data_IF_778768540516
#
_entry.id   IF_778768540516
#
_cell.length_a   1.000
_cell.length_b   1.000
_cell.length_c   1.000
_cell.angle_alpha   90.00
_cell.angle_beta   90.00
_cell.angle_gamma   90.00
#
_symmetry.space_group_name_H-M   'P 1'
#
loop_
_entity.id
_entity.type
_entity.pdbx_description
1 polymer ?
#
# COMPACT_ATOMS: atom_id res chain seq x y z
N UNK A 1 -23.26 -31.42 48.96
CA UNK A 1 -23.53 -30.80 48.21
C UNK A 1 -23.42 -29.20 48.09
N UNK A 2 -22.62 -29.47 46.56
CA UNK A 2 -21.87 -28.67 45.85
C UNK A 2 -22.55 -28.06 44.41
N UNK A 3 -22.85 -26.58 44.65
CA UNK A 3 -23.88 -26.13 43.74
C UNK A 3 -23.09 -24.85 42.90
N UNK A 4 -23.85 -24.42 41.73
CA UNK A 4 -23.36 -23.83 41.13
C UNK A 4 -25.02 -22.17 41.07
N UNK A 5 -24.28 -21.33 41.26
CA UNK A 5 -25.77 -20.29 41.16
C UNK A 5 -25.10 -19.63 40.26
N UNK A 6 -25.73 -19.47 39.41
CA UNK A 6 -25.67 -17.98 38.08
C UNK A 6 -26.97 -17.03 38.31
N UNK A 7 -26.60 -16.01 38.42
CA UNK A 7 -27.69 -14.80 38.22
C UNK A 7 -27.79 -14.08 37.11
N UNK A 8 -28.57 -14.32 36.17
CA UNK A 8 -28.22 -13.65 34.90
C UNK A 8 -29.74 -12.77 34.69
N UNK A 9 -29.37 -11.73 33.88
CA UNK A 9 -30.39 -10.67 33.72
C UNK A 9 -30.55 -9.25 34.40
N UNK A 10 -31.52 -7.88 33.86
CA UNK A 10 -31.15 -7.11 34.58
C UNK A 10 -31.86 -7.22 36.15
N UNK A 11 -32.08 -6.06 37.14
CA UNK A 11 -32.30 -6.13 38.45
C UNK A 11 -33.85 -6.51 38.50
N UNK A 12 -34.41 -6.48 37.08
CA UNK A 12 -36.20 -6.53 37.27
C UNK A 12 -36.84 -7.79 36.90
N UNK A 13 -35.96 -8.29 35.79
CA UNK A 13 -35.86 -9.31 35.07
C UNK A 13 -34.49 -10.91 35.18
N UNK A 14 -34.71 -11.20 36.63
CA UNK A 14 -33.01 -12.20 37.21
C UNK A 14 -33.69 -13.45 36.99
N UNK A 15 -33.10 -14.10 35.96
CA UNK A 15 -33.24 -15.32 36.08
C UNK A 15 -32.05 -16.12 36.72
N UNK A 16 -32.04 -16.99 37.76
CA UNK A 16 -31.25 -17.33 38.88
C UNK A 16 -31.40 -19.17 38.28
N UNK A 17 -30.21 -19.77 37.60
CA UNK A 17 -30.31 -21.11 37.51
C UNK A 17 -29.43 -21.61 38.57
N UNK A 18 -29.95 -22.96 39.23
CA UNK A 18 -29.26 -23.29 40.43
C UNK A 18 -29.21 -24.49 39.79
N UNK A 19 -27.64 -24.92 39.30
CA UNK A 19 -27.14 -26.37 39.28
C UNK A 19 -26.66 -26.75 40.69
N UNK A 20 -27.26 -28.06 40.95
CA UNK A 20 -27.16 -28.99 42.35
C UNK A 20 -26.63 -30.44 41.77
N UNK A 21 -25.30 -30.56 42.54
CA UNK A 21 -25.05 -32.01 42.69
C UNK A 21 -24.50 -32.65 43.92
N UNK A 22 -24.64 -33.95 44.19
CA UNK A 22 -23.91 -34.50 45.16
C UNK A 22 -21.97 -34.47 44.77
N UNK A 23 -21.73 -33.79 44.99
CA UNK A 23 -19.85 -34.24 45.00
C UNK A 23 -19.32 -34.56 46.16
N UNK A 24 -18.85 -35.46 45.95
CA UNK A 24 -17.44 -35.72 47.53
C UNK A 24 -16.90 -34.42 47.55
N UNK A 25 -16.89 -33.85 48.58
CA UNK A 25 -15.88 -32.94 49.53
C UNK A 25 -14.43 -33.79 49.54
N UNK A 26 -13.67 -32.85 48.53
CA UNK A 26 -12.15 -33.25 48.65
C UNK A 26 -11.71 -33.56 50.24
N UNK A 27 -10.75 -34.99 49.68
CA UNK A 27 -9.83 -35.83 50.76
C UNK A 27 -9.85 -35.45 52.34
N UNK A 28 -10.55 -36.79 53.03
CA UNK A 28 -9.51 -36.85 53.94
C UNK A 28 -10.77 -37.65 54.96
N UNK A 29 -11.71 -38.47 54.61
CA UNK A 29 -12.54 -39.50 54.91
C UNK A 29 -13.06 -40.65 54.57
N UNK A 30 -12.41 -41.93 54.70
CA UNK A 30 -13.46 -42.78 54.30
C UNK A 30 -14.42 -43.25 54.83
N UNK A 31 -15.50 -42.45 53.99
CA UNK A 31 -16.76 -42.88 54.35
C UNK A 31 -17.82 -43.68 53.30
N UNK A 32 -18.59 -44.57 53.94
CA UNK A 32 -19.23 -45.54 53.05
C UNK A 32 -20.20 -44.76 52.11
N UNK A 33 -20.52 -45.39 50.52
CA UNK A 33 -21.39 -45.00 49.87
C UNK A 33 -22.43 -45.36 50.25
N UNK A 34 -23.00 -44.49 51.49
CA UNK A 34 -24.26 -43.94 51.87
C UNK A 34 -25.06 -42.91 52.11
N UNK A 35 -26.28 -42.62 51.30
CA UNK A 35 -26.57 -41.57 51.33
C UNK A 35 -26.39 -40.42 50.49
N UNK A 36 -26.28 -40.70 48.97
CA UNK A 36 -26.96 -39.51 47.86
C UNK A 36 -28.26 -40.42 47.81
N UNK A 37 -29.12 -39.14 48.21
CA UNK A 37 -30.64 -38.89 47.62
C UNK A 37 -30.74 -39.82 46.32
N UNK A 38 -31.77 -40.98 46.01
CA UNK A 38 -31.87 -41.87 44.91
C UNK A 38 -33.15 -40.99 45.16
N UNK A 39 -33.12 -40.63 44.02
CA UNK A 39 -34.12 -39.80 43.22
C UNK A 39 -34.73 -41.13 42.22
N UNK A 40 -35.47 -41.51 42.32
CA UNK A 40 -36.22 -43.08 41.69
C UNK A 40 -36.00 -42.78 39.96
N UNK A 41 -36.61 -41.36 39.97
CA UNK A 41 -36.11 -40.75 38.27
C UNK A 41 -35.07 -40.81 37.52
N UNK A 42 -34.03 -40.70 38.46
CA UNK A 42 -32.26 -40.78 37.90
C UNK A 42 -32.06 -42.84 37.91
N UNK A 43 -32.74 -43.74 38.43
CA UNK A 43 -32.36 -44.88 37.99
C UNK A 43 -32.70 -45.25 37.11
N UNK A 44 -33.29 -44.68 36.24
CA UNK A 44 -33.73 -45.42 34.73
C UNK A 44 -32.91 -44.94 33.79
N UNK A 45 -31.54 -44.04 33.92
CA UNK A 45 -30.57 -44.05 33.18
C UNK A 45 -29.15 -44.45 33.62
N UNK A 46 -28.54 -45.86 32.94
CA UNK A 46 -27.03 -46.27 32.86
C UNK A 46 -26.74 -45.88 33.88
N UNK A 47 -26.64 -46.76 35.12
CA UNK A 47 -25.79 -46.45 36.50
C UNK A 47 -24.38 -46.65 35.78
N UNK A 48 -23.56 -47.43 35.12
CA UNK A 48 -22.48 -47.53 34.03
C UNK A 48 -22.10 -46.30 33.76
N UNK A 49 -22.58 -45.36 33.12
CA UNK A 49 -22.47 -44.40 32.44
C UNK A 49 -22.04 -42.97 33.49
N UNK A 50 -22.66 -43.43 34.72
CA UNK A 50 -22.62 -41.90 35.59
C UNK A 50 -21.42 -42.52 36.70
N UNK A 51 -21.16 -43.72 37.17
CA UNK A 51 -19.71 -43.96 37.55
C UNK A 51 -18.50 -43.90 37.15
N UNK A 52 -18.74 -43.65 35.63
CA UNK A 52 -17.75 -43.99 35.17
C UNK A 52 -17.30 -42.14 34.40
N UNK A 53 -18.40 -41.09 34.75
CA UNK A 53 -18.02 -40.12 35.22
C UNK A 53 -16.88 -39.25 35.62
N UNK A 54 -15.67 -38.68 34.79
CA UNK A 54 -14.47 -37.56 35.71
C UNK A 54 -15.63 -36.62 35.97
N UNK A 55 -15.35 -36.12 37.40
CA UNK A 55 -16.04 -34.60 37.87
C UNK A 55 -15.09 -33.87 37.04
N UNK A 56 -16.16 -33.08 36.45
CA UNK A 56 -15.16 -32.01 35.38
C UNK A 56 -15.40 -30.73 36.58
N UNK A 57 -14.22 -30.13 37.08
CA UNK A 57 -14.40 -29.35 38.60
C UNK A 57 -13.87 -27.84 37.79
N UNK A 58 -14.48 -27.67 36.83
CA UNK A 58 -14.45 -25.72 36.07
C UNK A 58 -15.61 -26.17 35.38
N UNK A 59 -15.94 -24.97 35.40
CA UNK A 59 -17.09 -24.20 34.24
C UNK A 59 -17.16 -22.78 33.99
N UNK A 60 -16.83 -22.63 32.48
CA UNK A 60 -16.65 -21.36 32.09
C UNK A 60 -18.46 -20.51 31.46
N UNK A 61 -18.37 -19.44 31.68
CA UNK A 61 -19.59 -18.76 31.20
C UNK A 61 -18.95 -17.95 29.94
N UNK A 62 -19.33 -18.33 29.06
CA UNK A 62 -19.04 -17.92 27.70
C UNK A 62 -19.93 -16.88 26.81
N UNK A 63 -20.10 -16.00 26.41
CA UNK A 63 -20.47 -15.11 25.56
C UNK A 63 -21.38 -15.63 24.45
N UNK A 64 -22.36 -15.80 23.65
CA UNK A 64 -22.92 -16.20 23.04
C UNK A 64 -21.94 -16.09 21.98
N UNK A 65 -22.30 -17.04 20.78
CA UNK A 65 -21.34 -17.00 19.65
C UNK A 65 -21.98 -15.95 18.46
N UNK A 66 -21.33 -15.35 17.97
CA UNK A 66 -22.61 -14.41 16.83
C UNK A 66 -22.18 -15.24 16.09
N UNK A 67 -23.59 -14.95 15.22
CA UNK A 67 -24.19 -16.00 13.70
C UNK A 67 -24.02 -14.57 12.71
N UNK A 68 -23.03 -13.30 13.09
CA UNK A 68 -23.41 -12.58 11.81
C UNK A 68 -22.07 -13.38 11.36
N UNK A 69 -21.95 -13.79 9.96
CA UNK A 69 -20.93 -14.18 9.40
C UNK A 69 -19.97 -12.62 8.58
N UNK A 70 -18.91 -12.49 8.86
CA UNK A 70 -17.93 -11.61 8.47
C UNK A 70 -17.08 -12.01 7.06
N UNK A 71 -17.15 -11.38 6.24
CA UNK A 71 -16.47 -12.06 5.14
C UNK A 71 -15.58 -11.31 4.59
N UNK A 72 -14.14 -11.09 4.90
CA UNK A 72 -13.09 -10.29 3.79
C UNK A 72 -12.91 -10.63 2.71
N UNK A 73 -12.15 -9.61 1.49
CA UNK A 73 -11.85 -9.88 0.52
C UNK A 73 -10.85 -8.78 0.33
N UNK A 74 -9.56 -9.26 0.18
CA UNK A 74 -8.50 -8.02 -0.16
C UNK A 74 -7.20 -8.73 -0.56
N UNK A 75 -6.21 -8.11 -1.70
CA UNK A 75 -4.81 -8.97 -1.40
C UNK A 75 -4.26 -8.36 -0.28
N UNK A 76 -3.22 -10.06 0.20
CA UNK A 76 -2.58 -10.26 1.35
C UNK A 76 -1.47 -9.31 1.05
N UNK A 77 -1.02 -8.93 0.13
CA UNK A 77 0.05 -8.03 -0.21
C UNK A 77 -0.05 -6.27 -0.51
N UNK A 78 -0.10 -4.94 0.01
CA UNK A 78 -0.16 -4.59 -0.46
C UNK A 78 1.36 -3.52 -1.06
N UNK A 79 0.85 -2.64 -2.09
CA UNK A 79 1.90 -1.73 -2.53
C UNK A 79 2.38 -1.02 -1.57
N UNK A 80 3.18 -0.43 -1.57
CA UNK A 80 3.24 1.28 -0.66
C UNK A 80 3.06 2.23 -1.50
N UNK A 81 2.37 3.08 -0.90
CA UNK A 81 1.48 4.44 -1.30
C UNK A 81 0.61 3.68 -2.25
N UNK A 82 0.03 2.71 -2.30
CA UNK A 82 -1.03 3.00 -2.79
C UNK A 82 -2.60 3.37 -1.92
N UNK A 83 -3.33 2.96 -2.76
CA UNK A 83 -5.22 2.77 -1.83
C UNK A 83 -5.59 1.28 -2.21
N UNK A 84 -5.09 0.51 -1.29
CA UNK A 84 -5.56 -1.02 -1.36
C UNK A 84 -7.19 -1.29 -1.31
N UNK A 85 -8.12 -1.85 -1.82
CA UNK A 85 -9.27 -1.95 -1.77
C UNK A 85 -9.59 -3.30 -0.11
N UNK A 86 -10.30 -2.89 0.64
CA UNK A 86 -10.46 -4.48 1.50
C UNK A 86 -11.69 -4.43 1.22
N UNK A 87 -12.65 -5.17 0.91
CA UNK A 87 -13.81 -5.61 0.67
C UNK A 87 -14.22 -6.15 1.89
N UNK A 88 -15.60 -5.53 2.74
CA UNK A 88 -16.03 -6.30 4.09
C UNK A 88 -17.08 -6.73 3.41
N UNK A 89 -17.86 -8.03 3.69
CA UNK A 89 -19.39 -7.82 3.41
C UNK A 89 -19.56 -8.80 4.98
N UNK A 90 -20.80 -8.20 5.48
CA UNK A 90 -21.29 -8.17 6.55
C UNK A 90 -22.66 -9.22 6.28
N UNK A 91 -23.12 -10.70 6.25
CA UNK A 91 -23.87 -11.36 6.13
C UNK A 91 -25.27 -11.49 7.62
N UNK A 92 -26.15 -11.42 8.18
CA UNK A 92 -26.60 -11.94 9.12
C UNK A 92 -27.66 -12.80 8.82
N UNK A 93 -26.60 -14.16 9.64
CA UNK A 93 -27.41 -15.39 9.82
C UNK A 93 -28.12 -15.40 10.78
N UNK A 94 -28.31 -14.59 11.91
CA UNK A 94 -29.13 -14.45 13.28
C UNK A 94 -30.67 -14.67 12.83
N UNK A 95 -31.72 -15.75 13.52
CA UNK A 95 -32.89 -15.64 12.93
C UNK A 95 -34.15 -14.38 13.13
N UNK A 96 -33.19 -13.25 14.05
CA UNK A 96 -33.72 -12.00 13.67
C UNK A 96 -33.15 -10.75 13.63
N UNK A 97 -33.29 -9.35 13.75
CA UNK A 97 -32.60 -8.63 13.37
C UNK A 97 -31.54 -8.35 13.61
N UNK A 98 -30.49 -7.74 13.30
CA UNK A 98 -29.35 -6.99 13.94
C UNK A 98 -28.97 -5.48 13.87
N UNK A 99 -29.36 -5.37 15.50
CA UNK A 99 -29.48 -4.21 15.54
C UNK A 99 -28.21 -3.23 15.80
N UNK A 100 -28.22 -1.46 15.68
CA UNK A 100 -27.35 -0.76 16.21
C UNK A 100 -26.16 -1.60 15.42
N UNK A 101 -25.74 -1.76 14.35
CA UNK A 101 -24.71 -2.22 13.93
C UNK A 101 -23.59 -1.70 14.10
N UNK A 102 -22.87 -1.85 14.88
CA UNK A 102 -20.92 -0.51 14.71
C UNK A 102 -20.03 -1.63 14.34
N UNK A 103 -18.91 -0.83 13.52
CA UNK A 103 -17.80 -1.74 12.65
C UNK A 103 -16.32 -0.75 12.99
N UNK A 104 -15.58 -1.27 13.77
CA UNK A 104 -14.08 -0.34 14.34
C UNK A 104 -13.25 -1.35 13.25
N UNK A 105 -12.20 -0.56 12.91
CA UNK A 105 -11.05 -1.40 11.75
C UNK A 105 -10.76 -0.98 11.63
N UNK A 106 -9.51 -1.33 11.86
CA UNK A 106 -8.17 -0.09 11.76
C UNK A 106 -7.01 -1.15 12.31
N UNK A 107 -5.50 -0.14 12.39
CA UNK A 107 -4.07 -1.38 13.36
C UNK A 107 -4.53 -1.94 14.46
N UNK A 108 -4.05 -3.10 14.32
CA UNK A 108 -3.93 -3.72 15.86
C UNK A 108 -2.81 -2.63 16.69
N UNK A 109 -3.54 -2.35 18.38
CA UNK A 109 -3.03 -1.21 18.96
C UNK A 109 -1.56 -2.07 19.74
N UNK A 110 -1.14 -3.18 19.17
CA UNK A 110 -0.10 -3.09 19.66
C UNK A 110 1.14 -3.28 18.95
N UNK A 111 0.74 -2.22 17.06
CA UNK A 111 1.84 -1.64 16.45
C UNK A 111 1.80 -0.33 16.16
N UNK A 112 1.38 0.37 17.65
CA UNK A 112 1.53 1.68 17.51
C UNK A 112 2.40 2.12 16.85
N UNK A 113 3.59 1.97 16.43
CA UNK A 113 5.41 2.42 15.58
C UNK A 113 4.46 2.37 14.49
N UNK A 114 3.84 2.07 13.90
CA UNK A 114 2.63 1.77 12.42
C UNK A 114 2.21 2.81 12.09
N UNK A 115 1.70 3.33 12.99
CA UNK A 115 0.24 4.79 13.37
C UNK A 115 0.35 5.66 12.10
N UNK A 116 1.59 6.48 12.15
CA UNK A 116 1.94 7.13 11.07
C UNK A 116 1.95 7.44 9.90
N UNK A 117 1.89 5.80 9.79
CA UNK A 117 2.61 5.14 8.10
C UNK A 117 1.70 4.09 7.98
N UNK A 118 0.42 4.23 8.34
CA UNK A 118 -0.54 3.59 7.90
C UNK A 118 -2.13 4.65 7.89
N UNK A 119 -2.41 4.87 6.83
CA UNK A 119 -3.76 5.37 6.25
C UNK A 119 -5.00 4.82 6.00
N UNK A 120 -6.13 4.91 6.85
CA UNK A 120 -7.19 3.98 6.73
C UNK A 120 -8.33 5.15 6.29
N UNK A 121 -9.67 4.80 5.30
CA UNK A 121 -10.30 5.69 5.06
C UNK A 121 -11.28 4.87 4.52
N UNK A 122 -12.79 5.31 4.16
CA UNK A 122 -14.13 4.45 3.16
C UNK A 122 -14.02 5.40 2.08
N UNK A 123 -14.36 4.77 0.59
CA UNK A 123 -14.61 5.77 -0.31
C UNK A 123 -14.75 7.40 -0.19
N UNK A 124 -15.67 8.00 0.38
CA UNK A 124 -16.28 9.32 0.72
C UNK A 124 -14.21 9.93 1.23
N UNK A 125 -14.01 9.46 2.17
CA UNK A 125 -12.85 9.83 2.59
C UNK A 125 -11.49 9.86 1.71
N UNK A 126 -11.23 9.20 0.77
CA UNK A 126 -10.12 9.06 -0.26
C UNK A 126 -10.01 10.56 -0.47
N UNK A 127 -10.23 11.76 -0.61
CA UNK A 127 -10.15 13.19 -0.72
C UNK A 127 -10.26 14.16 0.75
N UNK A 128 -10.45 13.15 1.50
CA UNK A 128 -10.56 14.08 2.58
C UNK A 128 -8.99 14.40 3.99
N UNK A 129 -9.22 15.44 4.84
CA UNK A 129 -7.99 15.43 4.60
C UNK A 129 -7.70 15.45 5.95
N UNK A 130 -8.73 14.16 6.62
CA UNK A 130 -8.15 13.58 7.96
C UNK A 130 -8.65 12.05 7.67
N UNK A 131 -6.90 11.51 7.66
CA UNK A 131 -6.68 9.86 7.28
C UNK A 131 -6.19 10.04 8.72
N UNK A 132 -6.60 8.45 9.19
CA UNK A 132 -6.33 7.94 10.69
C UNK A 132 -5.88 6.64 10.10
N UNK A 133 -5.07 5.72 11.18
CA UNK A 133 -4.74 4.34 10.97
C UNK A 133 -6.08 3.38 11.45
N UNK A 134 -6.93 4.22 12.10
CA UNK A 134 -8.47 3.21 12.87
C UNK A 134 -9.85 4.28 12.77
N UNK A 135 -10.52 3.05 11.70
CA UNK A 135 -11.78 3.61 11.96
C UNK A 135 -12.82 3.04 13.24
N UNK A 136 -13.15 3.85 13.57
CA UNK A 136 -14.02 3.38 15.39
C UNK A 136 -15.41 4.11 14.88
N UNK A 137 -15.95 3.34 15.84
CA UNK A 137 -17.66 3.55 15.68
C UNK A 137 -18.14 4.07 14.48
N UNK A 138 -18.09 3.41 13.22
CA UNK A 138 -18.79 3.36 12.04
C UNK A 138 -20.08 2.76 12.35
N UNK A 139 -20.88 4.02 12.09
CA UNK A 139 -22.64 3.17 12.68
C UNK A 139 -22.88 3.02 11.00
N UNK A 140 -23.72 1.32 10.98
CA UNK A 140 -24.29 0.74 10.06
C UNK A 140 -25.46 0.88 10.00
N UNK A 141 -26.35 0.86 11.14
CA UNK A 141 -27.67 1.23 11.15
C UNK A 141 -28.07 -0.74 11.62
N UNK A 142 -29.43 -0.96 11.07
CA UNK A 142 -29.56 -2.11 11.17
C UNK A 142 -29.67 -3.43 10.05
N UNK A 143 -29.54 -4.19 10.27
CA UNK A 143 -29.53 -5.36 9.38
C UNK A 143 -30.79 -6.83 9.48
N UNK A 144 -31.53 -7.05 8.79
CA UNK A 144 -32.78 -7.55 8.59
C UNK A 144 -32.07 -8.90 8.63
N UNK A 145 -32.49 -10.50 9.26
CA UNK A 145 -32.21 -11.30 9.27
C UNK A 145 -32.40 -12.09 7.50
N UNK A 146 -30.76 -12.89 7.24
CA UNK A 146 -30.58 -13.31 6.29
C UNK A 146 -30.08 -11.99 5.00
N UNK A 147 -29.83 -11.13 5.61
CA UNK A 147 -29.53 -9.84 4.83
C UNK A 147 -28.54 -9.67 5.05
N UNK A 148 -27.58 -9.15 3.83
CA UNK A 148 -26.59 -8.58 3.76
C UNK A 148 -25.79 -7.14 3.54
N UNK A 149 -24.91 -6.94 3.83
CA UNK A 149 -24.18 -5.32 3.87
C UNK A 149 -22.90 -5.45 3.40
N UNK A 150 -22.13 -4.29 2.34
CA UNK A 150 -21.07 -4.50 1.62
C UNK A 150 -20.57 -2.98 1.51
N UNK A 151 -19.33 -3.19 2.53
CA UNK A 151 -18.70 -1.96 2.55
C UNK A 151 -17.15 -2.50 1.85
N UNK A 152 -16.09 -1.34 1.41
CA UNK A 152 -14.81 -1.36 1.28
C UNK A 152 -14.10 0.02 1.79
N UNK A 153 -13.23 -0.49 2.77
CA UNK A 153 -12.31 0.31 3.21
C UNK A 153 -10.86 0.45 2.16
N UNK A 154 -10.23 1.75 1.99
CA UNK A 154 -8.71 2.52 1.76
C UNK A 154 -8.03 1.80 2.58
N UNK A 155 -7.00 1.33 2.00
CA UNK A 155 -5.68 1.43 3.42
C UNK A 155 -4.88 1.72 2.39
N UNK A 156 -3.51 2.41 2.60
CA UNK A 156 -2.50 3.22 2.19
C UNK A 156 -1.89 3.21 3.09
N UNK A 157 -0.27 2.40 3.03
CA UNK A 157 0.67 2.14 3.82
C UNK A 157 1.97 3.12 3.12
N UNK A 158 2.78 3.80 3.97
CA UNK A 158 3.40 4.29 3.84
C UNK A 158 5.33 4.31 4.05
N UNK A 159 5.17 2.64 4.48
CA UNK A 159 6.29 1.80 4.41
C UNK A 159 5.97 0.58 4.08
N UNK A 160 7.44 -0.30 3.59
CA UNK A 160 7.20 -1.27 4.08
C UNK A 160 7.92 -2.39 4.96
N UNK A 161 6.48 -2.57 6.14
CA UNK A 161 6.38 -3.38 7.16
C UNK A 161 4.95 -4.37 7.02
N UNK A 162 4.89 -5.65 7.27
CA UNK A 162 4.15 -6.61 7.85
C UNK A 162 2.93 -5.75 8.81
N UNK A 163 1.56 -5.33 8.45
CA UNK A 163 0.39 -5.09 9.66
C UNK A 163 -0.91 -5.85 10.34
N UNK A 164 -0.80 -5.47 11.38
CA UNK A 164 -1.84 -6.68 11.44
C UNK A 164 -2.73 -5.75 11.87
N UNK A 165 -4.27 -5.78 11.02
CA UNK A 165 -5.41 -5.48 10.88
C UNK A 165 -6.42 -5.81 11.48
N UNK A 166 -7.22 -5.06 12.63
CA UNK A 166 -8.58 -6.08 13.47
C UNK A 166 -10.12 -5.07 12.65
N UNK A 167 -10.62 -6.19 12.64
CA UNK A 167 -12.09 -6.25 12.10
C UNK A 167 -13.06 -6.29 13.32
N UNK A 168 -13.42 -5.08 14.40
CA UNK A 168 -14.50 -5.91 15.08
C UNK A 168 -16.13 -5.07 14.68
N UNK A 169 -17.46 -5.93 15.11
CA UNK A 169 -18.27 -5.97 14.65
C UNK A 169 -18.62 -5.88 15.95
N UNK A 170 -19.80 -4.99 16.03
CA UNK A 170 -20.81 -4.87 17.44
C UNK A 170 -22.20 -4.30 16.56
N UNK A 171 -23.27 -5.30 17.59
CA UNK A 171 -24.33 -5.34 17.49
C UNK A 171 -25.44 -5.80 18.66
N UNK A 172 -26.49 -5.68 18.73
CA UNK A 172 -27.46 -6.32 19.90
C UNK A 172 -28.68 -6.71 18.63
N UNK A 173 -29.05 -8.28 19.72
CA UNK A 173 -29.75 -8.94 19.17
C UNK A 173 -30.82 -8.92 20.24
N UNK A 174 -32.17 -8.40 19.92
CA UNK A 174 -33.32 -8.72 20.81
C UNK A 174 -34.04 -10.00 20.87
N UNK A 175 -34.24 -10.41 21.62
CA UNK A 175 -35.34 -11.74 21.73
C UNK A 175 -36.89 -11.18 21.88
N UNK A 176 -37.96 -11.30 21.28
CA UNK A 176 -39.39 -11.03 20.89
C UNK A 176 -40.22 -12.13 22.38
N UNK A 177 -39.41 -13.16 22.58
CA UNK A 177 -40.02 -13.78 24.00
C UNK A 177 -39.85 -12.55 25.40
N UNK A 178 -38.56 -11.72 25.61
CA UNK A 178 -38.13 -11.73 27.26
C UNK A 178 -38.02 -10.30 26.82
N UNK A 179 -38.05 -9.43 26.18
CA UNK A 179 -37.35 -7.99 25.90
C UNK A 179 -36.14 -7.88 26.74
N UNK A 180 -34.91 -9.32 26.18
CA UNK A 180 -33.81 -9.08 26.98
C UNK A 180 -33.19 -8.91 25.72
N UNK A 181 -31.91 -7.50 25.30
CA UNK A 181 -31.44 -7.58 24.95
C UNK A 181 -30.16 -8.26 24.93
N UNK A 182 -29.17 -8.48 23.91
CA UNK A 182 -27.99 -9.31 24.03
C UNK A 182 -26.82 -8.88 23.29
N UNK A 183 -25.77 -7.98 23.64
CA UNK A 183 -25.09 -7.66 23.14
C UNK A 183 -23.82 -8.75 22.40
N UNK A 184 -24.00 -8.65 20.76
CA UNK A 184 -23.06 -9.60 20.27
C UNK A 184 -21.75 -8.68 19.62
N UNK A 185 -20.65 -9.66 19.67
CA UNK A 185 -18.87 -9.06 19.11
C UNK A 185 -18.81 -10.26 18.31
N UNK A 186 -18.27 -9.50 17.21
CA UNK A 186 -17.43 -10.44 16.02
C UNK A 186 -15.85 -9.89 15.81
N UNK A 187 -14.78 -10.53 15.83
CA UNK A 187 -13.58 -9.46 15.95
C UNK A 187 -12.81 -10.76 15.12
N UNK A 188 -12.33 -10.07 13.88
CA UNK A 188 -11.30 -10.70 12.96
C UNK A 188 -9.91 -10.32 12.94
N UNK A 189 -9.07 -10.90 12.41
CA UNK A 189 -7.72 -10.10 12.11
C UNK A 189 -7.20 -10.61 10.79
N UNK A 190 -6.57 -9.28 10.14
CA UNK A 190 -6.27 -9.70 9.00
C UNK A 190 -4.75 -9.35 8.93
N UNK A 191 -3.98 -9.86 8.02
CA UNK A 191 -2.35 -9.70 8.00
C UNK A 191 -1.78 -9.40 6.68
N UNK A 192 -1.38 -8.13 6.47
CA UNK A 192 -0.92 -7.10 5.47
C UNK A 192 0.22 -7.19 5.19
N UNK A 193 0.85 -7.59 4.59
CA UNK A 193 2.08 -7.09 4.11
C UNK A 193 2.32 -6.28 2.90
N UNK A 194 2.77 -4.91 3.56
CA UNK A 194 3.19 -4.17 2.38
C UNK A 194 4.91 -3.91 1.98
N UNK A 195 5.00 -4.20 0.54
CA UNK A 195 6.07 -3.96 -0.18
C UNK A 195 6.20 -2.95 -1.40
N UNK A 196 7.58 -2.39 -1.85
CA UNK A 196 7.71 -1.22 -2.09
C UNK A 196 7.17 -1.86 -4.24
N UNK A 197 6.47 -1.41 -4.63
CA UNK A 197 6.04 -1.71 -6.14
C UNK A 197 7.17 -1.48 -7.09
N UNK A 198 8.28 -0.71 -6.88
CA UNK A 198 8.94 -0.95 -8.24
C UNK A 198 10.20 0.60 -7.41
N UNK A 199 11.39 0.34 -7.78
CA UNK A 199 12.87 0.91 -8.01
C UNK A 199 12.91 2.38 -8.96
N UNK A 200 13.21 3.41 -8.63
CA UNK A 200 13.17 4.32 -9.42
C UNK A 200 14.74 5.04 -9.64
N UNK A 201 15.21 5.23 -10.49
CA UNK A 201 16.44 5.55 -11.14
C UNK A 201 16.99 6.71 -12.18
N UNK A 202 17.16 7.72 -11.28
CA UNK A 202 17.23 8.70 -12.31
C UNK A 202 19.11 8.93 -12.86
N UNK A 203 19.09 9.34 -14.19
CA UNK A 203 20.54 9.03 -14.52
C UNK A 203 20.81 10.71 -15.31
N UNK A 204 21.57 11.28 -15.46
CA UNK A 204 21.73 12.37 -15.90
C UNK A 204 22.85 11.96 -17.42
N UNK A 205 22.48 11.91 -19.28
CA UNK A 205 22.49 12.01 -19.73
C UNK A 205 23.11 13.10 -20.97
N UNK A 206 24.05 13.15 -21.75
CA UNK A 206 24.10 14.41 -22.94
C UNK A 206 23.30 13.64 -23.61
N UNK A 207 23.04 14.64 -24.72
CA UNK A 207 22.38 14.50 -25.65
C UNK A 207 22.89 13.13 -26.68
N UNK A 208 23.74 12.71 -26.89
CA UNK A 208 24.55 11.60 -27.07
C UNK A 208 24.09 10.29 -25.93
N UNK A 209 23.64 10.44 -25.55
CA UNK A 209 23.34 9.06 -24.08
C UNK A 209 24.42 8.69 -23.58
N UNK A 210 25.00 9.89 -23.42
CA UNK A 210 26.03 9.05 -22.49
C UNK A 210 26.59 9.83 -20.98
N UNK A 211 26.65 9.16 -20.08
CA UNK A 211 26.34 9.53 -18.41
C UNK A 211 27.26 11.04 -18.24
N UNK A 212 26.64 12.03 -17.63
CA UNK A 212 27.22 12.98 -17.15
C UNK A 212 27.35 12.92 -15.93
N UNK A 213 28.50 13.90 -15.63
CA UNK A 213 28.60 13.90 -13.89
C UNK A 213 28.67 15.86 -13.49
N UNK A 214 28.86 16.52 -15.01
CA UNK A 214 28.99 17.64 -14.97
C UNK A 214 28.02 18.40 -16.75
N UNK A 215 27.49 19.35 -16.39
CA UNK A 215 26.76 19.76 -17.60
C UNK A 215 27.12 21.55 -17.85
N UNK A 216 27.09 21.83 -18.94
CA UNK A 216 27.67 22.89 -18.79
C UNK A 216 26.74 24.25 -19.56
N UNK A 217 26.53 24.91 -18.90
CA UNK A 217 25.22 25.99 -18.47
C UNK A 217 24.63 26.78 -19.62
N UNK A 218 23.98 26.86 -20.11
CA UNK A 218 22.93 26.69 -21.13
C UNK A 218 23.05 25.80 -22.38
N UNK A 219 23.46 25.18 -22.07
CA UNK A 219 23.43 23.80 -23.10
C UNK A 219 22.56 22.90 -22.33
N UNK A 220 21.89 21.72 -23.39
CA UNK A 220 20.93 20.98 -23.31
C UNK A 220 21.41 19.34 -22.50
N UNK A 221 20.83 19.05 -22.08
CA UNK A 221 20.92 17.32 -21.58
C UNK A 221 19.90 16.43 -21.18
N UNK A 222 19.93 15.44 -20.93
CA UNK A 222 18.82 14.44 -20.73
C UNK A 222 18.53 14.13 -19.16
N UNK A 223 17.72 13.79 -18.49
CA UNK A 223 17.13 13.20 -17.51
C UNK A 223 16.16 11.78 -17.97
N UNK A 224 16.98 11.09 -17.23
CA UNK A 224 16.78 9.64 -17.84
C UNK A 224 16.00 9.13 -16.49
N UNK A 225 14.75 8.94 -15.92
CA UNK A 225 13.93 8.01 -15.06
C UNK A 225 13.59 6.93 -15.68
N UNK A 226 14.36 5.44 -14.95
CA UNK A 226 14.31 4.37 -15.19
C UNK A 226 13.31 3.58 -14.31
N UNK A 227 12.11 3.04 -14.73
CA UNK A 227 10.80 2.79 -13.47
C UNK A 227 11.23 1.15 -13.56
N UNK A 228 11.76 0.21 -12.66
CA UNK A 228 11.79 -0.98 -12.79
C UNK A 228 10.57 -1.32 -11.89
N UNK A 229 9.81 -2.52 -11.97
CA UNK A 229 8.57 -2.95 -11.54
C UNK A 229 8.98 -3.86 -10.91
N UNK A 230 9.10 -4.17 -8.98
CA UNK A 230 9.26 -5.10 -8.62
C UNK A 230 7.84 -5.94 -8.02
N UNK A 231 6.46 -5.37 -8.20
CA UNK A 231 5.48 -5.64 -7.76
C UNK A 231 4.60 -7.06 -8.05
N UNK A 232 4.20 -7.86 -7.89
CA UNK A 232 3.44 -8.84 -7.33
C UNK A 232 2.47 -8.49 -8.52
N UNK A 233 1.94 -7.67 -8.39
CA UNK A 233 0.72 -7.46 -9.67
C UNK A 233 1.23 -6.34 -10.29
N UNK A 234 1.18 -6.39 -11.73
CA UNK A 234 0.92 -5.66 -12.37
C UNK A 234 0.77 -3.76 -11.66
N UNK A 235 1.25 -3.02 -12.01
CA UNK A 235 0.97 -1.82 -12.06
C UNK A 235 0.81 -0.40 -13.44
N UNK A 236 -0.35 0.11 -13.60
CA UNK A 236 -0.58 1.35 -14.59
C UNK A 236 0.38 3.04 -13.91
N UNK A 237 0.99 2.84 -15.14
CA UNK A 237 1.34 4.61 -14.83
C UNK A 237 0.70 5.44 -16.00
N UNK A 238 -0.23 6.38 -15.03
CA UNK A 238 -0.84 7.58 -15.75
C UNK A 238 -0.57 8.31 -16.25
N UNK A 239 0.40 9.14 -15.41
CA UNK A 239 1.42 10.38 -15.39
C UNK A 239 2.85 10.69 -15.36
N UNK A 240 3.61 11.30 -15.55
CA UNK A 240 4.86 11.90 -15.61
C UNK A 240 5.57 13.04 -15.49
N UNK A 241 5.90 13.86 -14.47
CA UNK A 241 6.25 15.10 -14.62
C UNK A 241 7.80 15.62 -13.88
N UNK A 242 8.37 16.44 -13.99
CA UNK A 242 9.50 17.37 -13.43
C UNK A 242 8.80 18.23 -12.84
N UNK A 243 9.07 18.91 -11.68
CA UNK A 243 9.49 20.17 -10.60
C UNK A 243 10.31 20.35 -10.65
N UNK A 244 11.16 21.73 -11.50
CA UNK A 244 12.62 21.67 -11.93
C UNK A 244 13.23 22.52 -10.68
N UNK A 245 14.23 22.87 -10.19
CA UNK A 245 14.75 23.99 -9.87
C UNK A 245 15.07 25.77 -10.20
N UNK A 246 14.94 26.52 -9.81
CA UNK A 246 14.78 27.46 -10.34
C UNK A 246 15.76 28.07 -11.04
N UNK A 247 16.93 27.76 -11.70
CA UNK A 247 18.24 27.45 -12.57
C UNK A 247 18.10 26.60 -13.67
N UNK A 248 17.21 26.33 -13.45
CA UNK A 248 16.77 24.46 -14.31
C UNK A 248 15.63 24.82 -14.63
N UNK A 249 15.69 24.85 -16.89
CA UNK A 249 14.32 24.87 -17.36
C UNK A 249 14.17 23.54 -18.68
N UNK A 250 13.23 23.59 -18.77
CA UNK A 250 12.62 22.53 -19.64
C UNK A 250 13.10 22.92 -21.33
N UNK A 251 14.11 22.69 -22.16
CA UNK A 251 14.43 22.90 -23.70
C UNK A 251 13.13 22.71 -24.25
N UNK A 252 12.04 21.98 -24.73
CA UNK A 252 11.06 21.51 -25.21
C UNK A 252 9.58 21.95 -23.93
N UNK A 253 8.91 22.48 -25.51
CA UNK A 253 7.69 22.89 -25.09
C UNK A 253 6.59 21.92 -25.46
N UNK A 254 7.14 20.78 -25.78
CA UNK A 254 6.45 19.47 -26.26
C UNK A 254 6.39 18.52 -25.79
N UNK A 255 6.71 18.10 -24.69
CA UNK A 255 6.70 17.00 -23.97
C UNK A 255 5.55 15.82 -24.01
N UNK A 256 5.55 14.79 -24.17
CA UNK A 256 4.77 13.45 -24.03
C UNK A 256 5.86 12.61 -23.22
N UNK A 257 5.17 11.71 -22.28
CA UNK A 257 5.83 10.96 -21.58
C UNK A 257 5.34 9.89 -21.92
N UNK A 258 6.26 8.82 -22.79
CA UNK A 258 6.09 7.85 -23.30
C UNK A 258 5.82 6.80 -22.39
N UNK A 259 5.94 6.79 -20.91
CA UNK A 259 5.09 5.76 -19.78
C UNK A 259 3.52 6.54 -19.56
N UNK A 260 3.50 6.60 -19.87
CA UNK A 260 1.82 7.21 -19.61
C UNK A 260 0.99 6.28 -20.41
N UNK A 261 0.12 5.53 -19.55
CA UNK A 261 -1.07 4.51 -20.20
C UNK A 261 -0.71 3.07 -20.53
N UNK A 262 1.27 3.27 -19.77
CA UNK A 262 1.81 1.29 -19.58
C UNK A 262 1.33 1.51 -18.56
N UNK A 263 1.22 -0.09 -18.77
CA UNK A 263 1.47 -1.03 -17.74
C UNK A 263 2.93 -2.39 -17.49
N UNK A 264 3.38 -1.97 -16.51
CA UNK A 264 4.42 -2.73 -16.12
C UNK A 264 4.20 -4.14 -14.99
N UNK A 265 4.79 -4.87 -15.48
CA UNK A 265 4.49 -6.32 -15.16
C UNK A 265 5.75 -6.78 -14.11
N UNK A 266 6.17 -7.33 -13.12
CA UNK A 266 7.37 -7.70 -12.31
C UNK A 266 8.41 -8.25 -13.71
N UNK A 267 9.48 -7.24 -13.02
CA UNK A 267 10.97 -6.91 -14.12
C UNK A 267 10.66 -6.34 -15.35
N UNK A 268 9.22 -5.79 -15.54
CA UNK A 268 10.11 -4.79 -16.72
C UNK A 268 10.09 -3.59 -16.23
N UNK A 269 10.47 -2.84 -17.41
CA UNK A 269 11.21 -1.55 -17.47
C UNK A 269 10.74 -0.62 -18.29
N UNK A 270 10.02 0.40 -17.26
CA UNK A 270 9.59 1.67 -18.24
C UNK A 270 10.79 2.79 -17.84
N UNK A 271 10.87 3.74 -19.08
CA UNK A 271 11.51 4.65 -19.21
C UNK A 271 10.81 6.27 -19.72
N UNK A 272 11.86 7.03 -19.00
CA UNK A 272 11.05 8.47 -19.79
C UNK A 272 12.35 9.23 -20.18
N UNK A 273 12.44 10.25 -20.21
CA UNK A 273 13.13 11.12 -21.32
C UNK A 273 12.86 12.78 -20.90
N UNK A 274 13.74 13.57 -20.55
CA UNK A 274 13.58 14.76 -20.63
C UNK A 274 14.39 15.64 -20.92
N UNK A 275 14.15 16.47 -21.89
CA UNK A 275 15.18 17.51 -22.08
C UNK A 275 15.50 18.63 -21.43
N UNK A 276 16.62 19.18 -20.46
CA UNK A 276 16.36 20.46 -19.97
C UNK A 276 17.70 21.23 -19.61
N UNK A 277 17.84 22.31 -19.60
CA UNK A 277 18.93 22.75 -19.15
C UNK A 277 18.92 23.80 -17.62
N UNK A 278 20.57 23.82 -17.74
CA UNK A 278 20.87 24.70 -16.36
C UNK A 278 21.38 25.96 -17.19
N UNK A 279 20.21 26.94 -16.61
CA UNK A 279 21.09 28.73 -16.84
C UNK A 279 22.23 29.19 -17.02
N UNK A 280 22.63 29.65 -18.11
CA UNK A 280 23.97 30.31 -18.22
C UNK A 280 24.37 31.63 -16.94
N UNK A 281 23.83 31.63 -16.51
CA UNK A 281 24.05 32.86 -15.11
C UNK A 281 24.32 32.04 -13.72
N UNK A 282 24.34 30.67 -14.04
CA UNK A 282 24.92 29.68 -12.71
C UNK A 282 26.46 29.72 -12.89
N UNK A 283 27.31 30.10 -11.61
CA UNK A 283 28.47 30.10 -11.58
C UNK A 283 29.22 28.85 -12.17
N UNK A 284 30.17 28.99 -12.67
CA UNK A 284 31.40 27.28 -12.77
C UNK A 284 31.61 27.08 -11.71
N UNK A 285 31.59 25.61 -11.58
CA UNK A 285 31.58 24.83 -10.41
C UNK A 285 30.65 24.78 -8.96
N UNK A 286 29.71 25.26 -9.34
CA UNK A 286 28.65 25.38 -8.70
C UNK A 286 28.14 23.99 -8.73
N UNK A 287 28.10 23.29 -7.37
CA UNK A 287 27.13 21.91 -7.48
C UNK A 287 25.27 22.32 -7.48
N UNK A 288 24.39 21.81 -8.21
CA UNK A 288 22.69 22.28 -8.12
C UNK A 288 22.11 21.17 -8.34
N UNK A 289 21.06 21.33 -7.46
CA UNK A 289 20.11 20.04 -7.48
C UNK A 289 18.67 20.42 -8.47
N UNK A 290 18.84 19.08 -9.49
CA UNK A 290 17.81 20.03 -10.91
C UNK A 290 16.33 19.68 -10.15
N UNK A 291 16.07 18.99 -9.44
CA UNK A 291 14.63 19.58 -8.78
C UNK A 291 13.96 17.79 -8.21
N UNK A 292 13.10 17.89 -8.64
CA UNK A 292 12.01 16.36 -8.51
C UNK A 292 11.56 15.99 -9.76
N UNK A 293 11.68 14.77 -9.72
CA UNK A 293 10.45 13.78 -10.57
C UNK A 293 9.36 13.30 -9.84
N UNK A 294 8.11 13.78 -10.86
CA UNK A 294 7.24 12.99 -10.11
C UNK A 294 6.40 12.05 -11.02
N UNK A 295 6.37 10.64 -10.45
CA UNK A 295 5.46 9.58 -11.32
C UNK A 295 3.91 9.21 -10.35
N UNK A 296 2.59 9.25 -11.20
CA UNK A 296 1.31 9.46 -11.01
C UNK A 296 1.08 7.03 -11.49
N UNK A 297 0.81 6.63 -10.41
CA UNK A 297 0.52 5.35 -10.78
C UNK A 297 -0.62 4.90 -10.76
N UNK A 298 -0.85 3.63 -10.57
CA UNK A 298 -2.01 3.01 -10.12
C UNK A 298 -2.11 1.10 -10.05
N UNK A 299 -2.41 0.67 -9.30
CA UNK A 299 -2.64 -1.05 -9.22
C UNK A 299 -3.00 -1.49 -10.59
N UNK A 300 -3.12 -2.58 -11.90
CA UNK A 300 -3.84 -2.68 -12.92
C UNK A 300 -5.18 -3.37 -12.50
N UNK A 301 -6.06 -3.20 -12.94
CA UNK A 301 -7.14 -3.36 -12.45
C UNK A 301 -7.96 -2.71 -12.45
N UNK A 302 -9.73 -2.62 -11.97
CA UNK A 302 -10.75 -1.43 -12.30
C UNK A 302 -10.85 -0.80 -10.56
N UNK A 303 -10.91 0.55 -10.69
CA UNK A 303 -11.46 1.45 -10.15
C UNK A 303 -10.24 1.44 -8.45
N UNK A 304 -8.90 1.26 -8.89
CA UNK A 304 -7.58 1.70 -7.76
C UNK A 304 -7.94 3.23 -8.16
N UNK A 305 -7.81 3.85 -6.86
CA UNK A 305 -7.02 5.09 -7.31
C UNK A 305 -5.90 5.47 -7.55
N UNK A 306 -5.57 6.89 -7.94
CA UNK A 306 -4.08 7.32 -8.40
C UNK A 306 -3.26 7.72 -7.70
N UNK A 307 -2.06 7.65 -7.24
CA UNK A 307 -1.50 8.01 -6.24
C UNK A 307 -0.23 8.49 -7.03
N UNK A 308 0.15 9.57 -6.46
CA UNK A 308 2.06 9.94 -6.76
C UNK A 308 3.05 9.89 -6.23
N UNK A 309 3.98 9.50 -6.47
CA UNK A 309 5.51 9.51 -5.41
C UNK A 309 6.84 10.33 -6.24
N UNK A 310 7.32 11.08 -5.55
CA UNK A 310 8.51 11.83 -5.97
C UNK A 310 9.77 11.26 -5.54
N UNK A 311 10.51 11.57 -6.61
CA UNK A 311 12.11 11.42 -6.84
C UNK A 311 12.53 12.62 -6.88
N UNK A 312 13.84 12.75 -6.12
CA UNK A 312 14.91 13.85 -5.86
C UNK A 312 15.80 13.52 -7.20
N UNK A 313 15.87 14.48 -8.25
CA UNK A 313 16.52 14.18 -9.19
C UNK A 313 18.13 14.54 -8.77
N UNK A 314 18.65 13.93 -9.84
CA UNK A 314 20.60 14.18 -9.51
C UNK A 314 20.81 15.51 -9.37
N UNK A 315 21.74 15.65 -8.72
CA UNK A 315 22.48 17.17 -8.36
C UNK A 315 23.79 17.02 -9.48
N UNK A 316 24.28 17.95 -10.02
CA UNK A 316 25.16 18.34 -11.22
C UNK A 316 26.04 19.03 -11.12
N UNK A 317 26.83 19.31 -11.28
CA UNK A 317 27.96 20.70 -11.21
C UNK A 317 28.38 21.37 -12.39
N UNK A 318 27.70 22.82 -12.88
CA UNK A 318 28.23 23.47 -13.93
C UNK A 318 29.43 23.86 -14.30
N UNK A 319 29.56 23.77 -15.43
CA UNK A 319 30.72 24.16 -16.05
C UNK A 319 30.26 24.93 -17.14
N UNK A 320 31.56 26.31 -17.51
CA UNK A 320 31.58 26.91 -18.93
C UNK A 320 32.27 26.65 -19.56
N UNK A 321 32.62 26.21 -20.76
CA UNK A 321 32.94 26.04 -21.84
C UNK A 321 33.60 26.96 -22.68
N UNK A 322 34.10 27.23 -22.41
CA UNK A 322 35.03 28.74 -23.40
C UNK A 322 34.24 28.63 -25.17
N UNK A 323 34.71 27.20 -25.87
CA UNK A 323 34.51 26.90 -27.01
C UNK A 323 33.31 25.77 -27.05
N UNK A 324 32.67 26.11 -27.90
CA UNK A 324 31.46 24.95 -28.33
C UNK A 324 31.27 24.41 -29.90
N UNK A 325 31.79 22.88 -29.72
CA UNK A 325 32.38 22.43 -31.34
C UNK A 325 30.79 21.25 -31.60
N UNK A 326 29.41 21.78 -32.33
CA UNK A 326 29.30 20.86 -32.79
C UNK A 326 29.18 20.05 -33.85
N UNK A 327 28.57 19.21 -34.64
CA UNK A 327 28.80 18.01 -35.47
C UNK A 327 27.65 17.83 -36.00
N UNK A 328 27.16 18.42 -37.00
CA UNK A 328 25.90 18.08 -38.01
C UNK A 328 26.48 16.89 -38.71
N UNK A 329 25.63 15.52 -38.74
CA UNK A 329 25.46 14.82 -39.57
C UNK A 329 24.66 14.47 -40.24
N UNK A 330 24.40 13.88 -41.23
CA UNK A 330 23.33 13.38 -42.24
C UNK A 330 22.60 12.54 -41.36
N UNK A 331 21.04 11.91 -41.22
CA UNK A 331 20.33 10.89 -40.31
C UNK A 331 20.89 9.89 -40.94
N UNK A 332 21.17 9.52 -42.27
CA UNK A 332 21.42 8.52 -42.37
C UNK A 332 22.65 8.80 -43.90
N UNK A 333 23.75 7.64 -43.99
CA UNK A 333 24.70 7.49 -44.77
C UNK A 333 24.11 6.75 -46.20
N UNK A 334 24.51 6.53 -46.77
CA UNK A 334 24.41 6.09 -48.49
C UNK A 334 25.45 5.16 -48.74
N UNK A 335 25.80 4.18 -49.42
CA UNK A 335 26.60 3.72 -49.86
C UNK A 335 27.36 4.37 -50.83
N UNK A 336 28.67 4.62 -51.17
CA UNK A 336 29.15 5.40 -52.55
C UNK A 336 28.68 6.74 -52.46
N UNK A 337 28.02 7.39 -51.74
CA UNK A 337 27.80 8.86 -51.42
C UNK A 337 28.65 9.09 -50.12
N UNK A 338 29.09 10.78 -50.89
CA UNK A 338 29.67 10.96 -49.71
C UNK A 338 28.95 11.69 -48.79
N UNK A 339 29.89 11.21 -47.59
CA UNK A 339 28.47 12.19 -46.41
C UNK A 339 28.88 13.42 -45.93
N UNK A 340 28.00 14.27 -46.19
CA UNK A 340 28.18 15.83 -45.80
C UNK A 340 28.75 15.95 -44.02
N UNK A 341 29.98 16.72 -43.24
CA UNK A 341 29.61 16.41 -42.15
C UNK A 341 29.88 18.29 -41.86
N UNK A 342 29.36 19.05 -41.05
CA UNK A 342 29.02 20.25 -40.61
C UNK A 342 29.89 20.32 -39.59
N UNK A 343 31.03 20.96 -39.41
CA UNK A 343 31.19 21.05 -37.81
C UNK A 343 31.04 22.96 -37.65
N UNK A 344 30.16 23.24 -36.61
CA UNK A 344 29.83 24.94 -35.80
C UNK A 344 30.39 24.95 -34.71
N UNK A 345 31.11 25.45 -34.83
CA UNK A 345 31.91 26.13 -33.55
C UNK A 345 31.78 27.43 -33.48
N UNK A 346 31.61 27.85 -31.76
CA UNK A 346 31.11 28.89 -31.16
C UNK A 346 31.58 29.26 -30.66
N UNK A 347 32.11 30.41 -30.17
CA UNK A 347 32.96 31.14 -29.06
C UNK A 347 32.00 31.31 -27.74
N UNK A 348 31.59 30.78 -27.07
CA UNK A 348 30.79 31.25 -25.76
C UNK A 348 31.38 31.71 -24.60
N UNK A 349 32.79 31.67 -24.51
CA UNK A 349 33.72 32.47 -23.93
C UNK A 349 32.83 34.14 -23.36
N UNK A 350 33.37 34.80 -22.02
CA UNK A 350 33.00 36.06 -22.19
C UNK A 350 34.14 36.64 -22.97
N UNK A 351 34.85 36.17 -23.28
CA UNK A 351 36.00 37.06 -23.40
C UNK A 351 36.44 36.43 -25.10
N UNK A 352 36.79 37.30 -25.97
CA UNK A 352 37.38 36.70 -27.47
C UNK A 352 39.36 36.39 -27.13
N UNK A 353 39.03 35.01 -27.85
CA UNK A 353 40.16 34.61 -27.55
C UNK A 353 40.44 34.02 -29.20
N UNK A 354 41.51 34.45 -29.63
CA UNK A 354 42.18 33.58 -30.68
C UNK A 354 42.26 32.48 -30.52
N UNK A 355 41.71 31.69 -31.49
CA UNK A 355 41.84 30.15 -31.99
C UNK A 355 42.58 30.03 -33.38
N UNK A 356 43.89 28.63 -33.34
CA UNK A 356 43.86 28.44 -34.38
C UNK A 356 43.18 27.05 -35.23
N UNK A 357 42.30 26.46 -36.11
CA UNK A 357 41.67 25.77 -36.32
C UNK A 357 42.78 25.25 -37.62
N UNK A 358 43.00 23.50 -37.19
CA UNK A 358 43.54 22.91 -38.17
C UNK A 358 42.52 21.63 -38.10
N UNK A 359 42.42 20.95 -39.87
CA UNK A 359 41.97 20.21 -39.91
C UNK A 359 43.00 19.35 -40.58
N UNK A 360 42.68 18.37 -40.35
CA UNK A 360 43.80 17.21 -40.62
C UNK A 360 43.08 15.73 -40.75
N UNK A 361 43.12 14.95 -42.57
CA UNK A 361 42.40 13.97 -42.93
C UNK A 361 42.87 12.55 -41.74
N UNK A 362 42.07 12.03 -41.36
CA UNK A 362 42.21 10.79 -40.68
C UNK A 362 42.22 9.57 -41.65
N UNK A 363 43.12 8.45 -41.78
CA UNK A 363 43.48 7.29 -42.54
C UNK A 363 41.85 6.39 -42.06
N UNK A 364 41.22 6.55 -40.68
CA UNK A 364 40.27 5.87 -40.23
C UNK A 364 39.20 6.39 -41.02
N UNK A 365 38.85 7.64 -41.38
CA UNK A 365 37.69 8.03 -42.31
C UNK A 365 37.88 7.90 -43.63
N UNK A 366 38.66 7.15 -44.41
CA UNK A 366 38.99 6.58 -45.72
C UNK A 366 38.08 5.84 -46.19
N UNK A 367 36.59 5.71 -46.15
CA UNK A 367 35.76 5.04 -46.75
C UNK A 367 35.24 5.80 -48.25
N UNK A 368 36.02 5.07 -49.24
CA UNK A 368 35.90 5.10 -50.87
C UNK A 368 36.10 6.26 -51.44
N UNK A 369 37.27 6.52 -51.84
CA UNK A 369 37.97 7.05 -52.88
C UNK A 369 39.24 7.42 -53.51
N UNK A 370 39.62 6.53 -54.05
CA UNK A 370 41.15 6.56 -55.04
C UNK A 370 42.26 8.06 -54.69
N UNK A 371 43.05 7.81 -53.71
CA UNK A 371 44.30 8.25 -53.79
C UNK A 371 44.65 9.09 -55.54
N UNK A 372 44.31 9.42 -56.24
CA UNK A 372 45.18 10.21 -57.14
C UNK A 372 46.07 11.23 -56.70
#
# INVERSE_FOLDING_TARGET
LTGIQAQLGRKSSKIVVGLHWSGPGNEGVTVNAGNAPAFKEFSILCRDAFDTCVPIAETEILPRKPELTVTVSHDPIALVWEWLPITVQLKNNEECIATNISLHFGLDTSQSSLEHTTQICTSPGLHGDKLTSQINDMQLGDLDAGKQKTLTFYIKCLTSAERKLILKVEYIIGFSASNVQCPCVHEESLHLQAKIPFQVVVETQSMKFEKLSKVAGGESFVIIPRITCVSHVPIVLTNSSLSLSNDVYQDSTEYLSHIVGTELSEDEVGMDCFCIAVSSKVPSNTAITLGQYFLYWRRAGDDSPEVSVSVGLPSVVVEHWGVWIECILPPQGTLRTPLEVTYVIANRARNTTEMALTMQSSDAFMYAGHKE
#
